data_IF_229742871944
#
_entry.id   IF_229742871944
#
_cell.length_a   1.000
_cell.length_b   1.000
_cell.length_c   1.000
_cell.angle_alpha   90.00
_cell.angle_beta   90.00
_cell.angle_gamma   90.00
#
_symmetry.space_group_name_H-M   'P 1'
#
loop_
_entity.id
_entity.type
_entity.pdbx_description
1 polymer ?
2 polymer ?
3 non-polymer ?
4 non-polymer ?
5 non-polymer ?
6 water ?
#
loop_
_entity_poly.entity_id
_entity_poly.type
_entity_poly.pdbx_seq_one_letter_code
_entity_poly.pdbx_strand_id
1 'polyribonucleotide' 'GGCAUUGUGCCUCGCAUUGCACUCCGCGGGGCGAUAAGUCCUGAAAAGGGAUGUC' ?
#
# COMPACT_ATOMS: atom_id res chain seq x y z
N UNK C 1 -14.67 -21.32 -0.55
CA UNK C 1 -14.78 -22.56 0.26
C UNK C 1 -16.02 -22.64 1.19
N UNK C 2 -16.69 -23.79 1.15
CA UNK C 2 -17.94 -23.93 1.90
C UNK C 2 -17.65 -23.86 3.39
N UNK C 3 -18.59 -23.35 4.18
CA UNK C 3 -18.36 -23.24 5.63
C UNK C 3 -18.13 -24.62 6.25
N UNK C 4 -17.38 -24.63 7.35
CA UNK C 4 -16.98 -25.89 7.95
C UNK C 4 -16.87 -25.69 9.46
N UNK C 5 -17.04 -26.79 10.20
CA UNK C 5 -16.88 -26.77 11.64
C UNK C 5 -15.55 -26.19 12.07
N UNK C 6 -14.52 -26.33 11.24
CA UNK C 6 -13.15 -25.96 11.57
C UNK C 6 -12.68 -24.76 10.76
N UNK C 7 -11.86 -23.90 11.37
CA UNK C 7 -11.28 -22.80 10.64
C UNK C 7 -9.78 -22.99 10.53
N UNK C 8 -9.27 -22.76 9.33
CA UNK C 8 -7.85 -22.77 9.03
C UNK C 8 -7.31 -21.36 9.24
N UNK C 9 -6.25 -21.24 10.05
CA UNK C 9 -5.52 -19.99 10.24
C UNK C 9 -4.07 -20.21 9.85
N UNK C 10 -3.48 -19.22 9.21
CA UNK C 10 -2.04 -19.21 8.94
C UNK C 10 -1.58 -17.77 8.94
N UNK C 11 -0.37 -17.53 8.45
CA UNK C 11 0.33 -16.25 8.69
C UNK C 11 0.43 -16.01 10.19
N UNK C 12 0.41 -17.10 10.96
CA UNK C 12 0.73 -17.06 12.37
C UNK C 12 2.22 -16.94 12.57
N UNK C 13 2.60 -16.01 13.44
CA UNK C 13 3.94 -15.86 14.00
C UNK C 13 4.57 -17.19 14.41
N UNK C 14 5.58 -17.63 13.64
CA UNK C 14 6.23 -18.92 13.89
C UNK C 14 7.15 -18.93 15.13
N UNK C 15 7.56 -17.77 15.63
CA UNK C 15 8.45 -17.73 16.78
C UNK C 15 7.76 -18.04 18.09
N UNK C 16 6.44 -18.31 18.10
CA UNK C 16 5.68 -18.44 19.35
C UNK C 16 5.62 -19.90 19.77
N UNK C 17 5.89 -20.15 21.05
CA UNK C 17 5.92 -21.53 21.53
C UNK C 17 4.55 -22.17 21.37
N UNK C 18 4.57 -23.47 21.07
CA UNK C 18 3.35 -24.23 20.82
C UNK C 18 2.35 -24.09 21.97
N UNK C 19 2.81 -24.23 23.21
CA UNK C 19 1.92 -24.12 24.35
C UNK C 19 1.18 -22.80 24.32
N UNK C 20 1.95 -21.69 24.36
CA UNK C 20 1.38 -20.35 24.37
C UNK C 20 0.49 -20.12 23.16
N UNK C 21 0.95 -20.56 21.99
CA UNK C 21 0.19 -20.33 20.77
C UNK C 21 -1.20 -20.93 20.87
N UNK C 22 -1.28 -22.21 21.24
CA UNK C 22 -2.58 -22.82 21.46
C UNK C 22 -3.35 -22.02 22.50
N UNK C 23 -2.73 -21.83 23.67
CA UNK C 23 -3.40 -21.15 24.75
C UNK C 23 -3.90 -19.78 24.31
N UNK C 24 -3.09 -19.06 23.51
CA UNK C 24 -3.49 -17.72 23.07
C UNK C 24 -4.63 -17.79 22.06
N UNK C 25 -4.48 -18.63 21.04
CA UNK C 25 -5.55 -18.84 20.08
C UNK C 25 -6.84 -19.21 20.78
N UNK C 26 -6.73 -20.01 21.85
CA UNK C 26 -7.94 -20.51 22.48
C UNK C 26 -8.71 -19.38 23.16
N UNK C 27 -8.00 -18.52 23.90
CA UNK C 27 -8.65 -17.40 24.59
C UNK C 27 -9.45 -16.54 23.61
N UNK C 28 -8.84 -16.18 22.49
CA UNK C 28 -9.46 -15.33 21.49
C UNK C 28 -10.70 -16.00 20.89
N UNK C 29 -10.58 -17.25 20.46
CA UNK C 29 -11.63 -17.80 19.63
C UNK C 29 -12.76 -18.46 20.41
N UNK C 30 -12.55 -18.77 21.67
CA UNK C 30 -13.65 -19.26 22.47
C UNK C 30 -14.79 -18.25 22.62
N UNK C 31 -14.53 -16.95 22.43
CA UNK C 31 -15.64 -16.00 22.49
C UNK C 31 -16.68 -16.26 21.42
N UNK C 32 -16.41 -17.16 20.49
CA UNK C 32 -17.35 -17.38 19.42
C UNK C 32 -18.15 -18.67 19.59
N UNK C 33 -17.64 -19.62 20.36
CA UNK C 33 -18.29 -20.90 20.43
C UNK C 33 -17.56 -21.82 21.39
N UNK C 34 -18.02 -23.05 21.44
CA UNK C 34 -17.32 -24.04 22.20
C UNK C 34 -16.35 -24.74 21.26
N UNK C 35 -15.09 -24.72 21.64
CA UNK C 35 -14.04 -25.30 20.82
C UNK C 35 -13.76 -26.70 21.34
N UNK C 36 -13.78 -27.68 20.44
CA UNK C 36 -13.45 -29.05 20.81
C UNK C 36 -11.95 -29.28 20.82
N UNK C 37 -11.24 -28.78 19.82
CA UNK C 37 -9.79 -28.82 19.89
C UNK C 37 -9.15 -27.77 19.00
N UNK C 38 -7.87 -27.51 19.28
CA UNK C 38 -7.01 -26.62 18.53
C UNK C 38 -5.75 -27.40 18.22
N UNK C 39 -5.45 -27.59 16.95
CA UNK C 39 -4.30 -28.40 16.60
C UNK C 39 -3.16 -27.48 16.16
N UNK C 40 -2.01 -27.63 16.81
CA UNK C 40 -0.86 -26.79 16.52
C UNK C 40 0.38 -27.67 16.51
N UNK C 41 1.06 -27.73 15.35
CA UNK C 41 2.29 -28.48 15.17
C UNK C 41 3.29 -27.59 14.47
N UNK C 42 4.54 -27.60 14.93
CA UNK C 42 5.58 -26.75 14.40
C UNK C 42 6.48 -27.46 13.38
N UNK C 43 6.04 -28.56 12.79
CA UNK C 43 6.79 -29.16 11.71
C UNK C 43 6.87 -28.17 10.56
N UNK C 44 7.75 -28.46 9.59
CA UNK C 44 7.85 -27.57 8.44
C UNK C 44 6.47 -27.36 7.82
N UNK C 45 5.74 -28.46 7.57
CA UNK C 45 4.50 -28.40 6.82
C UNK C 45 3.39 -27.66 7.57
N UNK C 47 4.01 -25.25 10.38
CA UNK C 47 4.41 -23.98 11.00
C UNK C 47 3.41 -22.87 10.66
N UNK C 48 3.38 -21.85 11.50
CA UNK C 48 2.52 -20.70 11.28
C UNK C 48 1.05 -20.96 10.98
N UNK C 49 0.60 -22.20 11.13
CA UNK C 49 -0.79 -22.55 10.90
C UNK C 49 -1.42 -23.12 12.17
N UNK C 50 -2.75 -23.04 12.24
CA UNK C 50 -3.51 -23.68 13.30
C UNK C 50 -4.87 -24.13 12.77
N UNK C 51 -5.42 -25.13 13.44
CA UNK C 51 -6.73 -25.71 13.14
C UNK C 51 -7.60 -25.62 14.38
N UNK C 52 -8.58 -24.74 14.36
CA UNK C 52 -9.49 -24.54 15.49
C UNK C 52 -10.82 -25.19 15.16
N UNK C 53 -11.14 -26.24 15.91
CA UNK C 53 -12.31 -27.07 15.68
C UNK C 53 -13.42 -26.60 16.62
N UNK C 54 -14.51 -26.08 16.04
CA UNK C 54 -15.66 -25.58 16.78
C UNK C 54 -16.75 -26.64 16.81
N UNK C 55 -17.54 -26.62 17.90
CA UNK C 55 -18.71 -27.50 17.97
C UNK C 55 -19.77 -27.10 16.96
N UNK C 56 -20.01 -25.80 16.82
CA UNK C 56 -21.08 -25.27 16.00
C UNK C 56 -20.50 -24.53 14.79
N UNK C 57 -20.97 -24.88 13.59
CA UNK C 57 -20.49 -24.19 12.40
C UNK C 57 -20.76 -22.69 12.50
N UNK C 58 -21.97 -22.31 12.92
CA UNK C 58 -22.28 -20.89 13.14
C UNK C 58 -21.21 -20.22 13.98
N UNK C 59 -20.65 -20.94 14.96
CA UNK C 59 -19.66 -20.38 15.86
C UNK C 59 -18.30 -20.19 15.19
N UNK C 60 -17.94 -21.10 14.28
CA UNK C 60 -16.76 -20.87 13.45
C UNK C 60 -16.94 -19.64 12.58
N UNK C 61 -18.10 -19.52 11.94
CA UNK C 61 -18.33 -18.43 11.00
C UNK C 61 -18.20 -17.05 11.65
N UNK C 62 -18.78 -16.87 12.85
CA UNK C 62 -18.53 -15.63 13.59
C UNK C 62 -17.05 -15.41 13.89
N UNK C 63 -16.32 -16.50 14.17
CA UNK C 63 -14.90 -16.35 14.46
C UNK C 63 -14.11 -15.96 13.22
N UNK C 64 -14.47 -16.52 12.07
CA UNK C 64 -13.79 -16.14 10.84
C UNK C 64 -14.16 -14.72 10.42
N UNK C 65 -15.45 -14.42 10.40
CA UNK C 65 -15.91 -13.11 9.93
C UNK C 65 -15.47 -12.01 10.87
N UNK C 66 -15.63 -12.21 12.18
CA UNK C 66 -15.24 -11.14 13.09
C UNK C 66 -13.72 -10.96 13.08
N UNK C 68 -11.08 -11.94 10.98
CA UNK C 68 -10.16 -11.99 9.85
C UNK C 68 -9.07 -10.93 9.99
N UNK C 69 -7.87 -11.25 9.50
CA UNK C 69 -6.80 -10.25 9.44
C UNK C 69 -6.48 -9.44 10.70
N UNK C 70 -6.96 -9.91 11.88
CA UNK C 70 -6.72 -9.14 13.09
C UNK C 70 -5.31 -9.36 13.60
N UNK C 71 -4.78 -8.38 14.33
CA UNK C 71 -3.43 -8.50 14.88
C UNK C 71 -3.32 -9.60 15.93
N UNK C 72 -2.35 -10.47 15.74
CA UNK C 72 -2.11 -11.56 16.66
C UNK C 72 -0.63 -11.87 16.55
N UNK C 73 0.13 -11.50 17.61
CA UNK C 73 1.59 -11.65 17.66
C UNK C 73 2.27 -10.95 16.48
N UNK C 74 1.78 -9.76 16.17
CA UNK C 74 2.38 -8.81 15.24
C UNK C 74 2.19 -9.25 13.79
N UNK C 75 1.28 -10.18 13.55
CA UNK C 75 0.97 -10.51 12.19
C UNK C 75 -0.54 -10.60 12.03
N UNK C 76 -1.08 -10.16 10.91
CA UNK C 76 -2.50 -10.45 10.64
C UNK C 76 -2.70 -11.94 10.53
N UNK C 78 -4.66 -14.95 8.88
CA UNK C 78 -5.45 -15.20 7.67
C UNK C 78 -6.28 -16.46 7.91
N UNK C 79 -7.55 -16.24 8.20
CA UNK C 79 -8.51 -17.27 8.52
C UNK C 79 -9.21 -17.73 7.27
N UNK C 80 -9.61 -19.00 7.26
CA UNK C 80 -10.19 -19.68 6.12
C UNK C 80 -10.96 -20.89 6.65
N UNK C 81 -12.03 -21.27 5.97
CA UNK C 81 -12.68 -22.53 6.31
C UNK C 81 -11.79 -23.70 5.92
N UNK C 82 -11.58 -24.63 6.84
CA UNK C 82 -10.77 -25.82 6.52
C UNK C 82 -11.43 -26.58 5.37
N UNK C 83 -10.61 -27.10 4.47
CA UNK C 83 -11.14 -27.64 3.22
C UNK C 83 -12.07 -28.83 3.46
N UNK C 84 -11.93 -29.50 4.61
CA UNK C 84 -12.47 -30.82 4.90
C UNK C 84 -12.67 -30.97 6.39
N UNK C 85 -13.67 -31.76 6.78
CA UNK C 85 -14.03 -31.91 8.20
C UNK C 85 -12.87 -32.48 9.02
N UNK C 86 -12.77 -32.03 10.27
CA UNK C 86 -11.74 -32.57 11.15
C UNK C 86 -12.18 -33.93 11.65
N UNK C 87 -11.21 -34.84 11.79
CA UNK C 87 -11.52 -36.22 12.15
C UNK C 87 -12.45 -36.28 13.37
N UNK C 88 -12.22 -35.42 14.36
CA UNK C 88 -13.07 -35.27 15.54
C UNK C 88 -14.54 -35.10 15.15
N UNK C 89 -14.78 -34.60 13.95
CA UNK C 89 -16.14 -34.31 13.51
C UNK C 89 -16.62 -35.25 12.41
N UNK C 90 -15.72 -35.99 11.76
CA UNK C 90 -16.11 -37.16 10.98
C UNK C 90 -17.29 -37.91 11.62
N UNK C 91 -17.10 -38.40 12.85
CA UNK C 91 -18.22 -38.93 13.64
C UNK C 91 -19.43 -37.96 13.75
N UNK D 1 2.60 32.99 -6.05
CA UNK D 1 2.92 31.68 -5.46
C UNK D 1 4.24 31.72 -4.61
N UNK D 2 4.24 30.99 -3.50
CA UNK D 2 5.28 31.16 -2.50
C UNK D 2 6.58 30.50 -2.94
N UNK D 3 7.73 31.09 -2.59
CA UNK D 3 9.03 30.49 -2.97
C UNK D 3 9.17 29.07 -2.47
N UNK D 4 9.78 28.24 -3.32
CA UNK D 4 9.87 26.79 -3.12
C UNK D 4 11.25 26.29 -3.56
N UNK D 5 11.60 25.09 -3.12
CA UNK D 5 12.83 24.45 -3.59
C UNK D 5 12.74 24.07 -5.06
N UNK D 6 11.54 23.86 -5.58
CA UNK D 6 11.31 23.27 -6.89
C UNK D 6 10.66 24.31 -7.79
N UNK D 7 11.19 24.48 -8.98
CA UNK D 7 10.54 25.35 -9.95
C UNK D 7 9.78 24.48 -10.94
N UNK D 8 8.56 24.88 -11.25
CA UNK D 8 7.72 24.18 -12.20
C UNK D 8 7.76 24.93 -13.51
N UNK D 9 8.35 24.30 -14.54
CA UNK D 9 8.50 24.91 -15.85
C UNK D 9 7.53 24.26 -16.81
N UNK D 10 6.89 25.10 -17.64
CA UNK D 10 6.04 24.64 -18.75
C UNK D 10 6.20 25.64 -19.87
N UNK D 11 5.32 25.55 -20.87
CA UNK D 11 5.56 26.01 -22.24
C UNK D 11 6.93 25.56 -22.70
N UNK D 12 7.15 24.24 -22.66
CA UNK D 12 8.37 23.64 -23.18
C UNK D 12 8.06 22.94 -24.50
N UNK D 13 9.07 22.81 -25.36
CA UNK D 13 8.92 22.20 -26.68
C UNK D 13 8.65 20.71 -26.54
N UNK D 14 7.37 20.33 -26.60
CA UNK D 14 6.96 18.92 -26.47
C UNK D 14 7.66 17.97 -27.43
N UNK D 15 8.27 18.47 -28.49
CA UNK D 15 8.91 17.57 -29.43
C UNK D 15 10.33 17.19 -29.03
N UNK D 16 10.83 17.67 -27.90
CA UNK D 16 12.18 17.33 -27.45
C UNK D 16 12.13 16.01 -26.70
N UNK D 17 13.04 15.10 -27.05
CA UNK D 17 13.19 13.80 -26.39
C UNK D 17 13.44 13.96 -24.91
N UNK D 18 12.94 13.01 -24.12
CA UNK D 18 12.95 13.15 -22.65
C UNK D 18 14.36 13.15 -22.11
N UNK D 19 15.14 12.13 -22.49
CA UNK D 19 16.50 12.05 -22.00
C UNK D 19 17.26 13.33 -22.29
N UNK D 20 16.99 13.94 -23.45
CA UNK D 20 17.73 15.13 -23.86
C UNK D 20 17.19 16.37 -23.18
N UNK D 21 15.87 16.42 -22.98
CA UNK D 21 15.26 17.58 -22.33
C UNK D 21 15.77 17.73 -20.91
N UNK D 22 16.04 16.60 -20.22
CA UNK D 22 16.55 16.63 -18.85
C UNK D 22 17.98 17.18 -18.79
N UNK D 23 18.87 16.64 -19.59
CA UNK D 23 20.26 17.06 -19.46
C UNK D 23 20.45 18.53 -19.89
N UNK D 24 19.64 19.01 -20.85
CA UNK D 24 19.58 20.45 -21.12
C UNK D 24 19.22 21.22 -19.87
N UNK D 25 18.00 21.02 -19.39
CA UNK D 25 17.52 21.65 -18.18
C UNK D 25 18.56 21.59 -17.08
N UNK D 26 19.19 20.44 -16.89
CA UNK D 26 20.20 20.36 -15.84
C UNK D 26 21.37 21.30 -16.14
N UNK D 27 22.03 21.08 -17.28
CA UNK D 27 23.18 21.89 -17.68
C UNK D 27 22.88 23.37 -17.62
N UNK D 28 21.63 23.74 -17.90
CA UNK D 28 21.21 25.13 -17.93
C UNK D 28 21.04 25.69 -16.52
N UNK D 29 20.27 25.00 -15.68
CA UNK D 29 19.98 25.57 -14.37
C UNK D 29 21.07 25.33 -13.33
N UNK D 30 22.02 24.43 -13.62
CA UNK D 30 23.21 24.32 -12.78
C UNK D 30 24.00 25.62 -12.72
N UNK D 31 23.79 26.52 -13.67
CA UNK D 31 24.27 27.88 -13.51
C UNK D 31 23.88 28.45 -12.16
N UNK D 32 22.60 28.31 -11.81
CA UNK D 32 22.04 28.97 -10.65
C UNK D 32 22.14 28.11 -9.39
N UNK D 33 22.96 27.08 -9.38
CA UNK D 33 23.22 26.34 -8.16
C UNK D 33 22.97 24.86 -8.30
N UNK D 34 23.04 24.17 -7.17
CA UNK D 34 23.07 22.71 -7.18
C UNK D 34 21.67 22.12 -7.31
N UNK D 35 21.58 21.01 -8.05
CA UNK D 35 20.31 20.44 -8.47
C UNK D 35 20.25 18.99 -7.98
N UNK D 36 19.19 18.65 -7.23
CA UNK D 36 19.01 17.35 -6.60
C UNK D 36 18.31 16.35 -7.51
N UNK D 37 17.26 16.78 -8.22
CA UNK D 37 16.79 15.98 -9.34
C UNK D 37 16.04 16.89 -10.29
N UNK D 38 15.80 16.36 -11.49
CA UNK D 38 14.88 16.92 -12.48
C UNK D 38 13.89 15.83 -12.82
N UNK D 39 12.61 16.12 -12.63
CA UNK D 39 11.54 15.22 -12.97
C UNK D 39 10.93 15.66 -14.29
N UNK D 40 10.83 14.72 -15.24
CA UNK D 40 10.32 15.00 -16.57
C UNK D 40 9.70 13.73 -17.09
N UNK D 41 8.44 13.81 -17.48
CA UNK D 41 7.73 12.78 -18.23
C UNK D 41 7.15 13.47 -19.44
N UNK D 42 6.89 12.68 -20.48
CA UNK D 42 6.29 13.14 -21.72
C UNK D 42 4.90 12.61 -21.90
N UNK D 43 4.30 12.13 -20.81
CA UNK D 43 2.90 11.72 -20.77
C UNK D 43 1.97 12.87 -21.19
N UNK D 44 0.70 12.52 -21.40
CA UNK D 44 -0.28 13.54 -21.80
C UNK D 44 -0.44 14.60 -20.70
N UNK D 45 -0.36 14.18 -19.43
CA UNK D 45 -0.49 15.13 -18.33
C UNK D 45 0.80 15.91 -18.12
N UNK D 47 3.61 16.34 -20.35
CA UNK D 47 4.46 16.80 -21.43
C UNK D 47 4.50 18.32 -21.43
N UNK D 48 5.52 18.87 -22.07
CA UNK D 48 5.69 20.30 -22.09
C UNK D 48 6.05 20.93 -20.76
N UNK D 49 6.21 20.13 -19.71
CA UNK D 49 6.44 20.59 -18.34
C UNK D 49 7.60 19.83 -17.73
N UNK D 50 8.19 20.40 -16.68
CA UNK D 50 9.34 19.83 -16.00
C UNK D 50 9.42 20.35 -14.56
N UNK D 51 10.01 19.55 -13.68
CA UNK D 51 10.23 19.91 -12.29
C UNK D 51 11.72 19.92 -12.03
N UNK D 52 12.28 21.09 -11.73
CA UNK D 52 13.69 21.22 -11.39
C UNK D 52 13.78 21.44 -9.89
N UNK D 53 14.47 20.55 -9.19
CA UNK D 53 14.50 20.54 -7.73
C UNK D 53 15.85 21.08 -7.29
N UNK D 54 15.86 22.30 -6.77
CA UNK D 54 17.11 22.89 -6.33
C UNK D 54 17.44 22.44 -4.90
N UNK D 55 18.71 22.56 -4.53
CA UNK D 55 19.08 22.31 -3.15
C UNK D 55 18.66 23.48 -2.25
N UNK D 56 18.84 24.72 -2.69
CA UNK D 56 18.53 25.89 -1.88
C UNK D 56 17.56 26.82 -2.60
N UNK D 57 16.51 27.24 -1.89
CA UNK D 57 15.46 28.07 -2.47
C UNK D 57 16.03 29.36 -3.09
N UNK D 58 17.16 29.84 -2.55
CA UNK D 58 17.80 31.00 -3.16
C UNK D 58 18.16 30.72 -4.60
N UNK D 59 18.77 29.55 -4.86
CA UNK D 59 19.10 29.16 -6.22
C UNK D 59 17.87 29.21 -7.12
N UNK D 60 16.79 28.52 -6.70
CA UNK D 60 15.56 28.50 -7.48
C UNK D 60 15.06 29.90 -7.78
N UNK D 61 15.07 30.77 -6.77
CA UNK D 61 14.59 32.12 -7.00
C UNK D 61 15.41 32.82 -8.07
N UNK D 62 16.74 32.80 -7.93
CA UNK D 62 17.59 33.40 -8.97
C UNK D 62 17.31 32.74 -10.30
N UNK D 63 17.05 31.43 -10.29
CA UNK D 63 16.73 30.73 -11.52
C UNK D 63 15.41 31.24 -12.07
N UNK D 64 14.37 31.25 -11.23
CA UNK D 64 13.07 31.73 -11.64
C UNK D 64 13.15 33.15 -12.21
N UNK D 65 13.86 34.03 -11.50
CA UNK D 65 13.91 35.44 -11.87
C UNK D 65 14.75 35.68 -13.12
N UNK D 66 15.84 34.91 -13.30
CA UNK D 66 16.76 35.13 -14.43
C UNK D 66 16.27 34.45 -15.71
N UNK D 68 13.31 33.53 -16.64
CA UNK D 68 11.90 33.68 -16.93
C UNK D 68 11.71 33.99 -18.40
N UNK D 69 10.84 33.21 -19.06
CA UNK D 69 10.55 33.48 -20.45
C UNK D 69 11.69 33.27 -21.39
N UNK D 70 12.74 32.57 -20.96
CA UNK D 70 13.92 32.45 -21.79
C UNK D 70 13.61 31.63 -23.05
N UNK D 71 14.16 32.00 -24.20
CA UNK D 71 13.97 31.21 -25.41
C UNK D 71 14.63 29.86 -25.34
N UNK D 72 13.87 28.83 -25.04
CA UNK D 72 14.41 27.49 -24.92
C UNK D 72 13.71 26.60 -25.94
N UNK D 73 14.47 26.15 -26.95
CA UNK D 73 13.96 25.24 -27.97
C UNK D 73 12.78 25.84 -28.70
N UNK D 74 12.92 27.11 -29.08
CA UNK D 74 11.94 27.92 -29.82
C UNK D 74 10.67 28.21 -29.03
N UNK D 75 10.65 28.01 -27.71
CA UNK D 75 9.53 28.50 -26.94
C UNK D 75 10.06 29.27 -25.74
N UNK D 76 9.34 30.31 -25.30
CA UNK D 76 9.71 30.99 -24.05
C UNK D 76 9.24 30.20 -22.82
N UNK D 78 8.12 29.19 -19.21
CA UNK D 78 7.24 29.77 -18.19
C UNK D 78 7.64 29.10 -16.88
N UNK D 79 8.14 29.88 -15.94
CA UNK D 79 8.68 29.33 -14.70
C UNK D 79 7.88 29.91 -13.55
N UNK D 80 7.20 29.05 -12.78
CA UNK D 80 6.72 29.38 -11.44
C UNK D 80 7.47 28.59 -10.38
N UNK D 81 7.14 28.88 -9.12
CA UNK D 81 7.46 28.00 -8.03
C UNK D 81 6.48 26.83 -8.00
N UNK D 82 6.97 25.66 -7.57
CA UNK D 82 6.09 24.51 -7.44
C UNK D 82 5.02 24.79 -6.38
N UNK D 83 3.83 24.23 -6.58
CA UNK D 83 2.78 24.46 -5.61
C UNK D 83 2.95 23.63 -4.34
N UNK D 84 3.88 22.67 -4.32
CA UNK D 84 4.10 21.80 -3.16
C UNK D 84 5.55 21.37 -3.18
N UNK D 85 6.03 20.94 -2.03
CA UNK D 85 7.40 20.46 -1.96
C UNK D 85 7.53 19.14 -2.70
N UNK D 86 8.65 18.95 -3.37
CA UNK D 86 8.94 17.66 -3.98
C UNK D 86 9.14 16.62 -2.89
N UNK D 87 8.87 15.37 -3.24
CA UNK D 87 8.96 14.29 -2.25
C UNK D 87 10.37 14.25 -1.65
N UNK D 88 11.40 14.28 -2.49
CA UNK D 88 12.80 14.25 -2.04
C UNK D 88 13.10 15.34 -1.00
N UNK D 89 12.30 16.39 -0.93
CA UNK D 89 12.53 17.44 0.05
C UNK D 89 11.77 17.19 1.34
N UNK D 90 10.49 16.79 1.26
CA UNK D 90 9.71 16.55 2.46
C UNK D 90 10.36 15.49 3.35
N UNK D 91 11.01 14.49 2.74
CA UNK D 91 11.78 13.49 3.46
C UNK D 91 13.15 14.09 3.79
N UNK E 2 -12.90 13.20 -5.42
CA UNK E 2 -11.80 12.27 -5.17
C UNK E 2 -12.19 10.77 -5.25
N UNK E 3 -13.35 10.37 -4.71
CA UNK E 3 -13.67 8.92 -4.65
C UNK E 3 -13.61 8.23 -6.00
N UNK E 4 -12.95 7.06 -6.02
CA UNK E 4 -12.81 6.27 -7.23
C UNK E 4 -12.58 4.81 -6.85
N UNK E 5 -12.16 4.00 -7.83
CA UNK E 5 -12.08 2.55 -7.69
C UNK E 5 -10.87 2.08 -6.92
N UNK E 6 -9.88 2.97 -6.73
CA UNK E 6 -8.51 2.60 -6.39
C UNK E 6 -8.10 3.28 -5.08
N UNK E 7 -7.76 2.49 -4.05
CA UNK E 7 -7.29 3.08 -2.79
C UNK E 7 -5.77 2.93 -2.68
N UNK E 8 -5.13 4.02 -2.28
CA UNK E 8 -3.70 4.08 -2.05
C UNK E 8 -3.46 3.88 -0.56
N UNK E 9 -2.71 2.83 -0.21
CA UNK E 9 -2.44 2.46 1.18
C UNK E 9 -0.97 2.69 1.49
N UNK E 10 -0.69 3.25 2.65
CA UNK E 10 0.69 3.55 3.01
C UNK E 10 0.78 3.65 4.52
N UNK E 11 1.98 3.99 4.98
CA UNK E 11 2.43 3.71 6.32
C UNK E 11 2.40 2.21 6.57
N UNK E 12 2.60 1.46 5.51
CA UNK E 12 2.74 0.03 5.62
C UNK E 12 4.08 -0.32 6.27
N UNK E 13 4.28 -1.60 6.52
CA UNK E 13 5.52 -2.05 7.11
C UNK E 13 6.46 -2.50 6.00
N UNK E 14 7.64 -1.87 5.91
CA UNK E 14 8.50 -2.12 4.76
C UNK E 14 9.28 -3.43 4.88
N UNK E 15 9.51 -3.90 6.11
CA UNK E 15 10.22 -5.14 6.32
C UNK E 15 9.39 -6.36 5.91
N UNK E 16 8.07 -6.23 5.76
CA UNK E 16 7.26 -7.37 5.35
C UNK E 16 7.57 -7.74 3.91
N UNK E 17 7.56 -9.04 3.62
CA UNK E 17 7.75 -9.48 2.25
C UNK E 17 6.66 -8.92 1.34
N UNK E 18 7.07 -8.50 0.13
CA UNK E 18 6.16 -8.22 -0.98
C UNK E 18 4.90 -9.07 -0.91
N UNK E 19 5.07 -10.38 -1.05
CA UNK E 19 3.91 -11.21 -1.34
C UNK E 19 3.27 -11.79 -0.10
N UNK E 20 3.90 -11.71 1.06
CA UNK E 20 3.13 -12.05 2.25
C UNK E 20 2.20 -10.90 2.61
N UNK E 21 2.59 -9.66 2.24
CA UNK E 21 1.72 -8.54 2.53
C UNK E 21 0.57 -8.47 1.54
N UNK E 22 0.83 -8.78 0.27
CA UNK E 22 -0.28 -8.89 -0.68
C UNK E 22 -1.28 -9.92 -0.20
N UNK E 23 -0.81 -11.03 0.38
CA UNK E 23 -1.74 -12.06 0.82
C UNK E 23 -2.59 -11.56 1.96
N UNK E 24 -2.10 -10.61 2.75
CA UNK E 24 -2.85 -10.12 3.89
C UNK E 24 -3.76 -8.95 3.53
N UNK E 25 -3.35 -8.10 2.57
CA UNK E 25 -4.27 -7.09 2.04
C UNK E 25 -5.48 -7.74 1.39
N UNK E 26 -5.30 -8.90 0.76
CA UNK E 26 -6.46 -9.55 0.17
C UNK E 26 -7.41 -10.05 1.23
N UNK E 27 -6.89 -10.83 2.18
CA UNK E 27 -7.72 -11.37 3.26
C UNK E 27 -8.47 -10.31 4.01
N UNK E 28 -8.03 -9.07 3.94
CA UNK E 28 -8.60 -8.00 4.74
C UNK E 28 -9.64 -7.21 3.96
N UNK E 29 -9.26 -6.78 2.75
CA UNK E 29 -10.07 -5.86 1.95
C UNK E 29 -11.13 -6.57 1.13
N UNK E 30 -11.04 -7.90 0.99
CA UNK E 30 -12.03 -8.60 0.19
C UNK E 30 -13.39 -8.72 0.87
N UNK E 31 -13.54 -8.37 2.15
CA UNK E 31 -14.88 -8.29 2.73
C UNK E 31 -15.76 -7.36 1.92
N UNK E 32 -15.17 -6.29 1.36
CA UNK E 32 -15.88 -5.11 0.89
C UNK E 32 -16.32 -5.16 -0.57
N UNK E 33 -15.87 -6.12 -1.35
CA UNK E 33 -16.32 -6.19 -2.73
C UNK E 33 -15.31 -6.89 -3.59
N UNK E 34 -15.66 -7.04 -4.86
CA UNK E 34 -14.77 -7.69 -5.80
C UNK E 34 -13.54 -6.82 -6.04
N UNK E 35 -12.38 -7.47 -6.14
CA UNK E 35 -11.08 -6.81 -6.22
C UNK E 35 -10.47 -7.13 -7.57
N UNK E 36 -10.02 -6.11 -8.26
CA UNK E 36 -9.41 -6.36 -9.57
C UNK E 36 -7.93 -6.68 -9.40
N UNK E 37 -7.30 -6.02 -8.45
CA UNK E 37 -5.87 -6.22 -8.29
C UNK E 37 -5.44 -5.63 -6.96
N UNK E 38 -4.54 -6.34 -6.28
CA UNK E 38 -3.73 -5.76 -5.23
C UNK E 38 -2.37 -5.52 -5.85
N UNK E 39 -1.77 -4.38 -5.57
CA UNK E 39 -0.43 -4.10 -6.07
C UNK E 39 0.49 -3.85 -4.88
N UNK E 40 1.40 -4.79 -4.63
CA UNK E 40 2.49 -4.57 -3.70
C UNK E 40 3.80 -4.73 -4.47
N UNK E 41 4.67 -3.74 -4.39
CA UNK E 41 5.86 -3.69 -5.22
C UNK E 41 7.12 -3.58 -4.39
N UNK E 42 8.23 -3.23 -5.05
CA UNK E 42 9.35 -2.62 -4.35
C UNK E 42 8.95 -1.26 -3.81
N UNK E 43 7.88 -0.67 -4.38
CA UNK E 43 7.24 0.49 -3.78
C UNK E 43 6.98 0.28 -2.31
N UNK E 44 6.66 -0.97 -1.92
CA UNK E 44 6.41 -1.26 -0.51
C UNK E 44 7.69 -1.13 0.31
N UNK E 45 8.78 -1.72 -0.17
CA UNK E 45 10.07 -1.59 0.53
C UNK E 45 10.62 -0.18 0.41
N UNK E 47 8.82 2.90 -0.31
CA UNK E 47 7.97 3.92 0.27
C UNK E 47 6.95 3.39 1.28
N UNK E 48 6.88 2.08 1.52
CA UNK E 48 5.91 1.58 2.47
C UNK E 48 4.47 1.76 2.05
N UNK E 49 4.19 1.49 0.77
CA UNK E 49 2.88 1.72 0.21
C UNK E 49 2.51 0.56 -0.70
N UNK E 50 1.20 0.38 -0.90
CA UNK E 50 0.66 -0.56 -1.88
C UNK E 50 -0.66 0.02 -2.43
N UNK E 51 -1.39 -0.80 -3.16
CA UNK E 51 -2.62 -0.37 -3.82
C UNK E 51 -3.60 -1.54 -3.84
N UNK E 52 -4.86 -1.26 -3.53
CA UNK E 52 -5.96 -2.20 -3.78
C UNK E 52 -6.96 -1.54 -4.76
N UNK E 53 -7.38 -2.30 -5.77
CA UNK E 53 -8.25 -1.81 -6.84
C UNK E 53 -9.49 -2.67 -6.89
N UNK E 54 -10.63 -2.06 -6.58
CA UNK E 54 -11.91 -2.76 -6.53
C UNK E 54 -12.63 -2.63 -7.86
N UNK E 55 -13.64 -3.48 -8.04
CA UNK E 55 -14.47 -3.41 -9.24
C UNK E 55 -15.35 -2.17 -9.24
N UNK E 56 -15.95 -1.83 -8.09
CA UNK E 56 -16.93 -0.76 -8.02
C UNK E 56 -16.54 0.28 -6.97
N UNK E 57 -17.00 1.51 -7.18
CA UNK E 57 -16.54 2.59 -6.32
C UNK E 57 -17.13 2.45 -4.94
N UNK E 58 -18.32 1.86 -4.83
CA UNK E 58 -18.96 1.71 -3.52
C UNK E 58 -18.02 1.00 -2.55
N UNK E 59 -17.47 -0.14 -3.01
CA UNK E 59 -16.62 -0.97 -2.16
C UNK E 59 -15.34 -0.25 -1.79
N UNK E 60 -14.69 0.42 -2.75
CA UNK E 60 -13.51 1.20 -2.43
C UNK E 60 -13.80 2.32 -1.45
N UNK E 61 -15.08 2.72 -1.31
CA UNK E 61 -15.42 3.74 -0.33
C UNK E 61 -15.68 3.14 1.05
N UNK E 62 -16.38 2.00 1.16
CA UNK E 62 -16.49 1.39 2.48
C UNK E 62 -15.13 0.94 2.96
N UNK E 63 -14.33 0.36 2.06
CA UNK E 63 -12.96 -0.01 2.38
C UNK E 63 -12.24 1.12 3.09
N UNK E 64 -12.13 2.26 2.42
CA UNK E 64 -11.53 3.44 3.04
C UNK E 64 -12.15 3.71 4.40
N UNK E 65 -13.47 3.86 4.45
CA UNK E 65 -14.12 4.27 5.68
C UNK E 65 -13.86 3.27 6.81
N UNK E 66 -14.11 1.99 6.57
CA UNK E 66 -13.95 1.02 7.64
C UNK E 66 -12.48 0.76 7.95
N UNK E 68 -9.74 2.06 7.64
CA UNK E 68 -8.80 3.16 7.85
C UNK E 68 -8.17 3.14 9.24
N UNK E 69 -6.85 3.00 9.29
CA UNK E 69 -6.10 3.03 10.53
C UNK E 69 -5.92 1.69 11.18
N UNK E 70 -6.23 0.63 10.46
CA UNK E 70 -6.22 -0.72 10.98
C UNK E 70 -4.82 -1.08 11.46
N UNK E 71 -4.68 -1.78 12.57
CA UNK E 71 -3.38 -2.39 12.90
C UNK E 71 -2.97 -3.37 11.81
N UNK E 72 -1.75 -3.22 11.30
CA UNK E 72 -1.28 -4.10 10.23
C UNK E 72 0.24 -4.21 10.36
N UNK E 73 0.74 -5.38 10.82
CA UNK E 73 2.17 -5.60 11.00
C UNK E 73 2.81 -4.45 11.81
N UNK E 74 2.13 -4.06 12.88
CA UNK E 74 2.57 -3.18 13.94
C UNK E 74 2.51 -1.72 13.54
N UNK E 75 2.10 -1.42 12.32
CA UNK E 75 1.87 -0.05 11.91
C UNK E 75 0.40 0.08 11.52
N UNK E 76 -0.23 1.22 11.80
CA UNK E 76 -1.62 1.44 11.36
C UNK E 76 -1.72 2.01 9.95
N UNK E 78 -2.65 3.74 6.42
CA UNK E 78 -3.20 5.01 5.97
C UNK E 78 -3.89 4.76 4.65
N UNK E 79 -5.18 5.05 4.59
CA UNK E 79 -5.96 4.66 3.43
C UNK E 79 -6.56 5.92 2.88
N UNK E 80 -6.22 6.24 1.64
CA UNK E 80 -6.85 7.32 0.90
C UNK E 80 -7.08 6.84 -0.51
N UNK E 81 -7.85 7.62 -1.27
CA UNK E 81 -8.08 7.29 -2.66
C UNK E 81 -6.83 7.57 -3.49
N UNK E 82 -6.74 6.87 -4.60
CA UNK E 82 -5.65 7.15 -5.50
C UNK E 82 -5.90 8.47 -6.21
N UNK E 83 -4.83 9.28 -6.34
CA UNK E 83 -4.95 10.51 -7.10
C UNK E 83 -5.38 10.25 -8.53
N UNK E 84 -5.16 9.02 -9.02
CA UNK E 84 -5.55 8.58 -10.36
C UNK E 84 -5.93 7.12 -10.29
N UNK E 85 -7.03 6.72 -10.94
CA UNK E 85 -7.41 5.31 -10.96
C UNK E 85 -6.37 4.47 -11.65
N UNK E 86 -6.48 3.16 -11.46
CA UNK E 86 -5.75 2.22 -12.28
C UNK E 86 -6.23 2.31 -13.73
N UNK E 87 -5.43 1.76 -14.64
CA UNK E 87 -5.85 1.70 -16.05
C UNK E 87 -7.12 0.89 -16.24
N UNK E 88 -7.23 -0.23 -15.53
CA UNK E 88 -8.31 -1.19 -15.70
C UNK E 88 -9.71 -0.54 -15.82
#
# INVERSE_FOLDING_TARGET
TRPNHTIYINNLNEKIKKDELKKSLHAIFSRFGQILDILVKRSLKXRGQAFVIFKEVSSATNALRSXQGFPFYDKPXRIQYAKTDSDIIAKXA
TRPNHTIYINNLNEKIKKDELKKSLHAIFSRFGQILDILVKRSLKXRGQAFVIFKEVSSATNALRSXQGFPFYDKPXRIQYAKTDSDIIAKXA
TRPNHTIYINNLNEKIKKDELKKSLHAIFSRFGQILDILVKRSLKXRGQAFVIFKEVSSATNALRSXQGFPFYDKPXRIQYAKTDSDIIAKXA
#
